data_IF_060436546452
#
_entry.id   IF_060436546452
#
_cell.length_a   1.000
_cell.length_b   1.000
_cell.length_c   1.000
_cell.angle_alpha   90.00
_cell.angle_beta   90.00
_cell.angle_gamma   90.00
#
_symmetry.space_group_name_H-M   'P 1'
#
loop_
_entity.id
_entity.type
_entity.pdbx_description
1 polymer ?
#
# COMPACT_ATOMS: atom_id res chain seq x y z
N UNK A 1 6.81 -14.72 -26.73
CA UNK A 1 6.90 -12.70 -25.51
C UNK A 1 5.43 -12.71 -26.80
N UNK A 2 4.72 -12.43 -25.39
CA UNK A 2 3.34 -11.65 -25.88
C UNK A 2 3.76 -10.08 -25.60
N UNK A 3 3.53 -9.46 -27.01
CA UNK A 3 3.27 -8.16 -26.75
C UNK A 3 2.45 -7.16 -26.88
N UNK A 4 2.58 -5.97 -26.02
CA UNK A 4 1.26 -4.77 -26.18
C UNK A 4 1.24 -4.67 -27.10
N UNK A 5 0.44 -5.48 -28.09
CA UNK A 5 -0.06 -5.28 -29.90
C UNK A 5 -1.62 -5.66 -29.59
N UNK A 6 -2.51 -4.65 -29.08
CA UNK A 6 -3.62 -4.93 -29.13
C UNK A 6 -4.41 -6.09 -27.92
N UNK A 7 -3.39 -6.51 -27.46
CA UNK A 7 -3.83 -7.67 -26.47
C UNK A 7 -3.57 -7.08 -24.93
N UNK A 8 -3.57 -6.08 -24.76
CA UNK A 8 -3.22 -5.44 -23.40
C UNK A 8 -4.01 -6.12 -21.93
N UNK A 9 -5.46 -6.33 -22.07
CA UNK A 9 -5.72 -7.19 -20.95
C UNK A 9 -5.16 -8.40 -21.01
N UNK A 10 -5.10 -8.85 -21.88
CA UNK A 10 -4.52 -10.60 -21.72
C UNK A 10 -3.18 -10.51 -20.89
N UNK A 11 -2.59 -9.46 -22.00
CA UNK A 11 -1.14 -9.35 -21.27
C UNK A 11 -1.00 -9.10 -19.66
N UNK A 12 -1.63 -8.29 -19.35
CA UNK A 12 -2.06 -7.77 -17.66
C UNK A 12 -2.27 -8.93 -17.23
N UNK A 13 -3.34 -9.55 -17.46
CA UNK A 13 -4.00 -11.05 -16.87
C UNK A 13 -2.89 -12.05 -17.06
N UNK A 14 -2.42 -12.56 -17.75
CA UNK A 14 -0.96 -13.53 -17.68
C UNK A 14 -0.16 -12.95 -17.24
N UNK A 15 0.35 -11.98 -17.07
CA UNK A 15 1.47 -11.37 -15.65
C UNK A 15 0.95 -11.31 -14.33
N UNK A 16 -0.28 -11.40 -13.90
CA UNK A 16 -1.17 -11.98 -13.19
C UNK A 16 -0.81 -13.05 -12.63
N UNK A 17 -1.55 -14.25 -13.79
CA UNK A 17 -1.19 -15.45 -13.56
C UNK A 17 0.47 -15.82 -13.26
N UNK A 18 1.54 -14.99 -14.14
CA UNK A 18 2.75 -15.67 -13.62
C UNK A 18 3.01 -15.64 -12.49
N UNK A 19 2.87 -13.96 -11.77
CA UNK A 19 3.12 -13.46 -10.47
C UNK A 19 2.35 -14.45 -9.30
N UNK A 20 0.78 -14.60 -9.75
CA UNK A 20 0.59 -15.65 -8.47
C UNK A 20 0.69 -16.73 -8.78
N UNK A 21 1.41 -17.99 -9.56
CA UNK A 21 2.24 -18.85 -9.78
C UNK A 21 3.59 -18.70 -8.38
N UNK A 22 4.04 -17.98 -8.94
CA UNK A 22 5.65 -17.64 -7.81
C UNK A 22 4.62 -17.26 -6.27
N UNK A 23 3.66 -16.96 -6.06
CA UNK A 23 2.87 -16.38 -4.63
C UNK A 23 2.28 -17.56 -3.91
N UNK A 24 2.02 -18.69 -5.12
CA UNK A 24 1.54 -19.85 -4.51
C UNK A 24 2.82 -21.01 -3.93
N UNK A 25 3.67 -20.78 -4.79
CA UNK A 25 4.94 -21.76 -4.25
C UNK A 25 6.25 -20.97 -2.97
N UNK A 26 6.17 -19.48 -3.02
CA UNK A 26 6.97 -19.01 -2.04
C UNK A 26 6.53 -19.76 -0.58
N UNK A 27 5.39 -20.08 -0.17
CA UNK A 27 5.31 -20.64 1.20
C UNK A 27 6.64 -22.30 1.43
N UNK A 28 6.16 -22.52 0.27
CA UNK A 28 7.23 -23.84 0.06
C UNK A 28 8.87 -23.94 0.27
N UNK A 29 9.38 -22.87 -0.21
CA UNK A 29 10.57 -22.43 -0.42
C UNK A 29 10.72 -21.69 1.16
N UNK A 30 12.02 -22.78 2.09
CA UNK A 30 12.65 -22.40 2.83
C UNK A 30 13.84 -21.54 2.95
N UNK A 31 14.55 -21.45 2.03
CA UNK A 31 15.40 -20.46 2.20
C UNK A 31 14.90 -18.86 1.83
N UNK A 32 15.28 -17.73 2.98
CA UNK A 32 14.58 -16.21 2.97
C UNK A 32 14.74 -15.88 2.07
N UNK A 33 16.47 -16.00 1.43
CA UNK A 33 16.70 -15.25 0.05
C UNK A 33 16.44 -15.49 -0.96
N UNK A 34 15.93 -16.72 -0.94
CA UNK A 34 15.46 -17.62 -2.64
C UNK A 34 13.44 -16.61 -2.57
N UNK A 35 12.95 -16.91 -1.04
CA UNK A 35 11.80 -16.43 -1.15
C UNK A 35 12.02 -14.53 -1.25
N UNK A 36 12.62 -13.98 -1.03
CA UNK A 36 12.82 -12.10 -1.22
C UNK A 36 13.16 -12.31 -2.87
N UNK A 37 14.16 -13.27 -3.75
CA UNK A 37 13.99 -13.60 -5.35
C UNK A 37 12.96 -13.78 -5.71
N UNK A 38 11.80 -14.63 -5.20
CA UNK A 38 10.64 -14.99 -6.04
C UNK A 38 9.88 -14.24 -6.17
N UNK A 39 9.75 -13.10 -4.62
CA UNK A 39 9.23 -11.73 -4.78
C UNK A 39 9.66 -11.13 -5.81
N UNK A 40 10.57 -10.76 -5.66
CA UNK A 40 11.60 -9.88 -6.62
C UNK A 40 10.99 -10.17 -8.45
N UNK A 41 10.80 -11.43 -8.36
CA UNK A 41 10.72 -11.81 -9.42
C UNK A 41 8.57 -11.56 -9.91
N UNK A 42 8.25 -11.42 -9.08
CA UNK A 42 7.06 -11.05 -9.44
C UNK A 42 6.76 -9.95 -9.58
N UNK A 43 7.27 -8.98 -9.11
CA UNK A 43 7.46 -7.46 -9.69
C UNK A 43 8.45 -7.45 -10.60
N UNK A 44 9.35 -7.77 -11.03
CA UNK A 44 9.88 -7.68 -12.45
C UNK A 44 8.87 -8.37 -13.74
N UNK A 45 8.32 -9.27 -13.64
CA UNK A 45 7.36 -9.39 -14.40
C UNK A 45 6.18 -8.54 -14.87
N UNK A 46 5.87 -7.30 -13.70
CA UNK A 46 5.07 -6.16 -13.78
C UNK A 46 5.84 -5.23 -14.41
N UNK A 47 7.20 -5.18 -14.64
CA UNK A 47 8.08 -4.11 -15.27
C UNK A 47 7.67 -3.22 -15.86
N UNK A 48 7.07 -3.94 -17.34
CA UNK A 48 6.51 -3.10 -18.56
C UNK A 48 5.01 -2.15 -17.81
N UNK A 49 4.56 -2.99 -17.01
CA UNK A 49 3.49 -2.37 -16.85
C UNK A 49 3.73 -1.26 -15.94
N UNK A 50 4.54 -1.14 -14.85
CA UNK A 50 4.66 -0.07 -13.82
C UNK A 50 5.77 0.73 -14.82
N UNK A 51 5.93 0.77 -15.60
CA UNK A 51 6.68 1.93 -16.80
C UNK A 51 5.98 2.11 -17.56
N UNK A 52 4.78 1.60 -18.28
CA UNK A 52 4.54 1.89 -19.65
C UNK A 52 3.09 3.05 -19.34
N UNK A 53 3.33 3.75 -20.35
CA UNK A 53 2.12 4.79 -20.25
C UNK A 53 0.68 3.90 -20.53
N UNK A 54 -0.35 4.14 -20.04
CA UNK A 54 -1.94 3.62 -20.28
C UNK A 54 -3.13 4.04 -20.22
N UNK A 55 -4.09 3.87 -21.01
CA UNK A 55 -5.40 4.70 -20.94
C UNK A 55 -6.24 4.21 -19.36
N UNK A 56 -5.96 5.35 -18.47
CA UNK A 56 -6.63 4.83 -17.40
C UNK A 56 -8.21 4.57 -17.47
N UNK A 57 -9.11 5.32 -18.12
CA UNK A 57 -10.16 4.78 -18.59
C UNK A 57 -10.74 3.42 -19.15
N UNK A 58 -9.47 2.59 -19.68
CA UNK A 58 -10.03 1.66 -20.59
C UNK A 58 -9.30 0.57 -19.50
N UNK A 59 -7.77 0.65 -18.63
CA UNK A 59 -7.28 -0.21 -18.26
C UNK A 59 -7.48 0.41 -16.47
N UNK A 60 -7.63 1.48 -15.94
CA UNK A 60 -7.82 2.09 -14.49
C UNK A 60 -8.04 0.65 -13.29
N UNK A 61 -9.30 -0.54 -14.09
CA UNK A 61 -9.48 -1.28 -12.85
C UNK A 61 -8.12 -2.10 -12.94
N UNK A 62 -7.05 -2.67 -14.21
CA UNK A 62 -6.35 -3.85 -14.01
C UNK A 62 -5.29 -3.52 -13.22
N UNK A 63 -5.14 -2.09 -13.98
CA UNK A 63 -3.56 -1.23 -12.98
C UNK A 63 -4.22 -1.08 -11.74
N UNK A 64 -5.00 -0.93 -10.90
CA UNK A 64 -5.56 -0.79 -9.48
C UNK A 64 -4.96 -2.48 -9.03
N UNK A 65 -5.75 -3.36 -9.27
CA UNK A 65 -5.21 -4.76 -9.32
C UNK A 65 -3.83 -5.09 -8.89
N UNK A 66 -3.16 -4.86 -10.04
CA UNK A 66 -1.75 -4.80 -9.82
C UNK A 66 -0.73 -3.93 -9.37
N UNK A 67 -1.46 -2.68 -8.82
CA UNK A 67 -0.67 -1.72 -7.82
C UNK A 67 -1.08 -1.91 -6.52
N UNK A 68 -2.46 -2.58 -6.27
CA UNK A 68 -2.15 -3.21 -4.98
C UNK A 68 -1.44 -4.84 -4.79
N UNK A 69 -1.53 -5.52 -5.89
CA UNK A 69 -0.68 -6.81 -5.05
C UNK A 69 0.85 -6.23 -5.44
N UNK A 70 1.69 -5.32 -6.05
CA UNK A 70 2.92 -4.90 -6.06
C UNK A 70 2.88 -4.47 -4.96
N UNK A 71 2.41 -3.61 -4.21
CA UNK A 71 2.52 -2.61 -3.11
C UNK A 71 2.31 -3.26 -1.71
N UNK A 72 1.78 -4.61 -1.79
CA UNK A 72 1.54 -6.00 -0.66
C UNK A 72 3.11 -6.46 -1.09
N UNK A 73 3.86 -6.97 -2.15
CA UNK A 73 4.89 -7.68 -2.30
C UNK A 73 5.78 -6.45 -1.94
N UNK A 74 5.69 -5.07 -1.77
CA UNK A 74 6.56 -4.21 -1.75
C UNK A 74 7.31 -4.75 0.24
N UNK A 75 5.66 -4.64 0.35
CA UNK A 75 5.47 -4.01 1.94
C UNK A 75 5.76 -5.82 2.86
N UNK A 76 5.92 -6.99 1.81
CA UNK A 76 6.27 -8.24 2.03
C UNK A 76 7.93 -8.46 1.86
N UNK A 77 8.68 -7.17 1.39
CA UNK A 77 9.67 -7.76 1.54
C UNK A 77 10.50 -6.59 2.21
N UNK A 78 9.84 -5.77 2.38
CA UNK A 78 10.54 -4.78 3.22
C UNK A 78 10.34 -5.61 5.23
N UNK A 79 9.41 -6.18 5.34
CA UNK A 79 9.10 -6.91 6.19
C UNK A 79 10.14 -8.94 6.14
N UNK A 80 10.26 -8.86 5.41
CA UNK A 80 11.32 -10.38 4.77
C UNK A 80 12.66 -9.95 4.90
N UNK A 81 12.88 -8.48 4.98
CA UNK A 81 14.39 -8.05 5.58
C UNK A 81 14.50 -7.42 6.68
N UNK A 82 13.19 -7.35 7.49
CA UNK A 82 13.54 -7.22 9.35
C UNK A 82 13.84 -8.30 9.86
N UNK A 83 15.00 -8.22 10.62
CA UNK A 83 14.90 -9.04 11.62
C UNK A 83 15.46 -8.26 13.31
N UNK A 84 15.73 -7.17 13.28
CA UNK A 84 15.85 -6.53 14.19
C UNK A 84 15.95 -4.94 13.99
N UNK A 85 15.01 -4.14 14.62
CA UNK A 85 15.42 -2.64 14.53
C UNK A 85 16.88 -2.10 14.55
N UNK A 86 17.63 -2.56 13.21
CA UNK A 86 19.05 -1.99 13.40
C UNK A 86 19.58 -1.19 12.32
N UNK A 87 20.64 -0.82 12.13
CA UNK A 87 21.05 0.18 10.62
C UNK A 87 20.88 -0.52 9.53
N UNK A 88 20.83 -1.87 9.43
CA UNK A 88 20.38 -3.03 7.80
C UNK A 88 18.67 -2.48 8.01
N UNK A 89 18.11 -2.26 9.24
CA UNK A 89 16.75 -1.89 8.96
C UNK A 89 16.07 -0.92 8.04
N UNK A 90 17.13 0.22 8.24
CA UNK A 90 16.74 1.54 7.83
C UNK A 90 17.57 1.23 5.78
N UNK A 91 17.90 0.59 5.73
CA UNK A 91 18.25 0.20 4.59
C UNK A 91 17.21 -0.86 3.84
N UNK A 92 16.10 -1.32 4.41
CA UNK A 92 15.21 -1.79 3.54
C UNK A 92 13.84 -0.45 3.39
N UNK A 93 14.12 0.43 3.99
CA UNK A 93 12.71 1.36 3.88
C UNK A 93 12.29 1.78 2.45
N UNK A 94 13.78 1.68 1.52
CA UNK A 94 13.11 1.64 0.02
C UNK A 94 11.51 0.47 -0.73
N UNK A 95 11.75 -0.53 0.05
CA UNK A 95 10.41 -1.18 -0.10
C UNK A 95 9.43 -0.89 0.73
N UNK A 96 9.27 -0.36 1.93
CA UNK A 96 8.21 0.44 2.54
C UNK A 96 7.63 1.52 1.84
N UNK A 97 9.05 2.23 1.23
CA UNK A 97 8.66 3.84 0.59
C UNK A 97 7.87 3.24 -1.13
N UNK A 98 8.29 2.45 -1.67
CA UNK A 98 7.49 1.68 -3.18
C UNK A 98 6.67 0.84 -2.34
N UNK A 99 6.45 0.02 -1.60
CA UNK A 99 5.00 0.16 -1.26
C UNK A 99 3.79 0.67 -0.69
N UNK A 100 3.89 2.44 0.07
CA UNK A 100 3.21 3.13 0.07
C UNK A 100 3.20 4.14 -1.62
N UNK A 101 3.74 4.12 -2.42
CA UNK A 101 4.20 4.59 -3.34
C UNK A 101 2.27 4.28 -4.72
N UNK A 102 2.92 2.36 -4.22
CA UNK A 102 1.67 1.85 -5.16
C UNK A 102 0.92 1.34 -4.48
N UNK A 103 0.28 1.84 -3.18
CA UNK A 103 -0.50 1.97 -2.37
C UNK A 103 -1.77 3.07 -2.79
N UNK A 104 -0.69 4.39 -2.95
CA UNK A 104 -0.80 5.42 -3.25
C UNK A 104 -1.80 5.00 -4.45
N UNK A 105 -1.28 4.89 -5.37
CA UNK A 105 -1.43 4.77 -6.96
C UNK A 105 -3.01 3.96 -6.79
N UNK A 106 -2.89 2.41 -6.04
CA UNK A 106 -4.13 2.43 -6.23
C UNK A 106 -5.00 3.12 -5.83
N UNK A 107 -5.29 3.69 -4.42
CA UNK A 107 -6.45 4.76 -4.00
C UNK A 107 -6.71 5.56 -5.20
N UNK A 108 -5.84 6.35 -5.60
CA UNK A 108 -5.67 7.46 -6.88
C UNK A 108 -6.37 7.02 -7.31
N UNK A 109 -6.47 5.43 -8.41
CA UNK A 109 -7.29 5.56 -9.04
C UNK A 109 -8.80 5.05 -8.97
N UNK A 110 -9.19 4.74 -7.56
CA UNK A 110 -10.42 4.86 -7.39
C UNK A 110 -11.01 6.48 -7.39
N UNK A 111 -9.80 7.40 -6.57
CA UNK A 111 -10.41 8.60 -7.23
C UNK A 111 -10.97 9.54 -8.37
N UNK A 112 -9.71 9.23 -9.49
CA UNK A 112 -9.86 9.28 -10.81
C UNK A 112 -11.08 8.85 -11.98
N UNK A 113 -11.52 7.29 -11.08
CA UNK A 113 -12.81 6.84 -11.64
C UNK A 113 -14.40 7.68 -11.77
N UNK A 114 -14.17 8.58 -10.62
CA UNK A 114 -15.44 9.43 -10.60
C UNK A 114 -15.43 10.41 -11.71
N UNK A 115 -14.47 10.37 -12.60
CA UNK A 115 -14.26 10.91 -14.16
C UNK A 115 -14.34 12.40 -13.26
N UNK A 116 -13.61 13.07 -12.34
CA UNK A 116 -13.86 14.61 -11.99
C UNK A 116 -12.34 14.95 -12.55
N UNK A 117 -11.25 14.60 -12.73
CA UNK A 117 -9.90 14.99 -13.42
C UNK A 117 -9.18 14.13 -14.78
N UNK A 118 -8.09 14.88 -14.86
CA UNK A 118 -7.65 14.41 -16.49
C UNK A 118 -6.37 13.65 -16.23
N UNK A 119 -6.19 13.34 -14.88
CA UNK A 119 -5.46 12.17 -14.60
C UNK A 119 -4.93 11.76 -12.88
N UNK A 120 -4.06 11.06 -12.64
CA UNK A 120 -3.81 10.71 -11.15
C UNK A 120 -3.65 11.87 -10.43
N UNK A 121 -4.32 12.40 -9.31
CA UNK A 121 -4.15 13.49 -8.43
C UNK A 121 -3.56 13.23 -7.05
N UNK A 122 -2.92 13.68 -6.06
CA UNK A 122 -2.27 13.52 -5.47
C UNK A 122 -3.51 12.82 -4.42
N UNK A 123 -3.26 12.07 -3.20
CA UNK A 123 -4.84 11.95 -2.13
C UNK A 123 -4.91 13.43 -1.70
N UNK A 124 -6.54 12.87 -1.33
CA UNK A 124 -6.99 14.35 -0.86
C UNK A 124 -6.46 14.31 0.99
N UNK A 125 -6.60 15.47 1.62
CA UNK A 125 -5.99 15.88 2.85
C UNK A 125 -6.92 15.04 3.93
N UNK A 126 -8.42 14.89 3.65
CA UNK A 126 -9.61 14.13 4.22
C UNK A 126 -9.92 13.28 3.15
N UNK A 127 -9.08 11.70 3.27
CA UNK A 127 -10.08 10.99 2.95
C UNK A 127 -11.46 10.85 3.00
N UNK A 128 -12.05 10.32 2.09
CA UNK A 128 -13.33 10.38 1.67
C UNK A 128 -13.91 9.08 0.35
N UNK A 129 -15.17 9.11 0.98
CA UNK A 129 -15.33 7.49 -0.05
C UNK A 129 -15.81 8.22 -1.77
N UNK A 130 -15.36 7.24 -2.36
CA UNK A 130 -15.13 7.79 -3.85
C UNK A 130 -17.09 7.30 -4.10
N UNK A 131 -17.33 8.33 -4.98
CA UNK A 131 -18.79 8.31 -5.18
C UNK A 131 -19.44 7.56 -5.93
N UNK A 132 -18.58 6.44 -6.69
CA UNK A 132 -19.03 5.02 -7.51
C UNK A 132 -19.11 4.23 -6.86
N UNK A 133 -18.70 3.97 -5.62
CA UNK A 133 -18.27 3.07 -4.43
C UNK A 133 -19.96 2.54 -3.43
N UNK A 134 -21.29 1.73 -4.09
CA UNK A 134 -22.32 1.81 -3.74
C UNK A 134 -22.52 0.90 -2.84
N UNK A 135 -21.77 -0.25 -2.94
CA UNK A 135 -21.97 -1.28 -1.70
C UNK A 135 -21.04 -1.63 -1.10
N UNK A 136 -21.53 -2.79 0.03
CA UNK A 136 -20.25 -3.00 0.60
C UNK A 136 -18.92 -3.72 -0.20
N UNK A 137 -19.25 -4.80 -0.78
CA UNK A 137 -18.26 -5.32 -1.66
C UNK A 137 -17.26 -5.04 -2.40
N UNK A 138 -18.01 -3.67 -3.07
CA UNK A 138 -17.05 -2.32 -3.62
C UNK A 138 -16.19 -1.34 -2.85
N UNK A 139 -16.70 -1.60 -1.25
CA UNK A 139 -15.84 -0.95 -0.16
C UNK A 139 -15.20 -1.44 0.29
N UNK A 140 -14.73 -2.61 0.52
CA UNK A 140 -14.29 -3.84 0.91
C UNK A 140 -13.06 -3.66 0.82
N UNK A 141 -12.17 -3.88 -0.40
CA UNK A 141 -11.24 -3.66 -1.17
C UNK A 141 -10.23 -2.37 -1.53
N UNK A 142 -11.08 -1.08 -1.17
CA UNK A 142 -11.49 0.14 -0.67
C UNK A 142 -10.48 0.29 0.44
N UNK A 143 -11.30 0.31 1.47
CA UNK A 143 -10.84 -0.04 2.79
C UNK A 143 -9.53 -0.55 3.30
N UNK A 144 -9.57 -1.88 2.97
CA UNK A 144 -8.89 -3.02 2.94
C UNK A 144 -7.47 -2.33 2.77
N UNK A 145 -7.24 -1.48 1.05
CA UNK A 145 -5.98 -0.51 0.71
C UNK A 145 -5.60 0.36 1.44
N UNK A 146 -6.48 0.96 1.77
CA UNK A 146 -6.56 1.85 2.97
C UNK A 146 -6.17 1.80 4.41
N UNK A 147 -6.04 0.66 4.76
CA UNK A 147 -5.57 0.04 6.29
C UNK A 147 -4.19 -0.82 5.78
N UNK A 148 -4.11 -1.40 4.55
CA UNK A 148 -2.93 -1.68 4.60
C UNK A 148 -2.04 -0.35 4.20
N UNK A 149 -1.87 0.81 3.27
CA UNK A 149 -1.10 1.85 3.20
C UNK A 149 -0.96 2.51 4.21
N UNK A 150 -1.82 2.59 5.23
CA UNK A 150 -1.56 3.66 6.47
C UNK A 150 -0.66 2.96 7.91
N UNK A 151 -0.86 1.34 7.32
CA UNK A 151 0.24 0.46 8.51
C UNK A 151 1.61 0.42 8.14
N UNK A 152 1.60 0.53 6.37
CA UNK A 152 2.94 0.37 5.70
C UNK A 152 3.44 2.23 6.14
N UNK A 153 2.71 2.98 6.07
CA UNK A 153 3.51 4.29 6.81
C UNK A 153 3.82 4.79 7.93
N UNK A 154 2.97 3.51 9.16
CA UNK A 154 3.20 3.66 11.02
C UNK A 154 4.58 2.64 11.01
N UNK A 155 5.03 1.86 9.89
CA UNK A 155 6.15 0.99 9.87
C UNK A 155 7.28 1.51 9.54
N UNK A 156 7.71 2.47 8.68
CA UNK A 156 8.70 3.29 8.42
C UNK A 156 9.53 3.45 9.80
N UNK A 157 10.74 3.66 9.62
CA UNK A 157 11.90 4.37 10.30
C UNK A 157 13.44 4.79 9.59
N UNK A 158 13.17 6.26 9.69
CA UNK A 158 14.41 6.35 8.85
C UNK A 158 15.61 6.71 10.04
N UNK A 159 16.86 7.60 9.37
CA UNK A 159 18.03 7.94 10.33
C UNK A 159 17.22 9.53 10.32
N UNK A 160 16.75 9.94 9.68
CA UNK A 160 16.03 11.30 10.02
C UNK A 160 14.91 11.68 10.33
N UNK A 161 15.48 11.23 12.04
CA UNK A 161 13.70 12.19 13.07
C UNK A 161 12.58 12.36 11.90
N UNK A 162 13.16 13.47 11.65
CA UNK A 162 11.87 14.53 10.80
C UNK A 162 11.60 13.86 9.43
N UNK A 163 11.92 12.91 9.03
CA UNK A 163 11.14 12.03 8.19
C UNK A 163 10.68 10.83 8.52
N UNK A 164 11.16 10.52 10.18
CA UNK A 164 10.43 9.80 10.69
C UNK A 164 8.76 9.95 10.87
N UNK A 165 8.85 10.99 11.63
CA UNK A 165 7.59 12.10 12.16
C UNK A 165 6.79 12.33 11.44
N UNK A 166 7.22 12.81 10.25
CA UNK A 166 6.22 12.68 8.89
C UNK A 166 5.62 11.41 8.60
N UNK A 167 5.97 10.58 8.39
CA UNK A 167 5.43 9.25 7.85
C UNK A 167 4.52 8.82 9.59
N UNK A 168 4.90 8.91 10.59
CA UNK A 168 4.05 8.81 11.62
C UNK A 168 2.55 9.59 12.10
N UNK A 169 3.12 10.92 11.72
CA UNK A 169 2.10 11.80 11.59
C UNK A 169 1.26 11.58 10.53
N UNK A 170 1.46 11.54 9.30
CA UNK A 170 0.12 10.93 8.18
C UNK A 170 -0.37 9.66 7.87
N UNK A 171 0.45 8.48 9.33
CA UNK A 171 -0.22 7.19 9.38
C UNK A 171 -1.12 7.56 10.80
N UNK A 172 -1.05 8.41 11.56
CA UNK A 172 -2.05 9.15 12.89
C UNK A 172 -3.04 9.63 11.88
N UNK A 173 -3.22 10.49 11.30
CA UNK A 173 -4.21 10.92 9.98
C UNK A 173 -4.98 10.31 9.52
N UNK A 174 -4.13 9.16 9.01
CA UNK A 174 -4.88 8.17 8.13
C UNK A 174 -5.88 7.23 9.20
N UNK A 175 -5.42 6.87 10.36
CA UNK A 175 -5.81 6.33 11.10
C UNK A 175 -7.74 6.87 11.66
N UNK A 176 -6.93 8.24 12.26
CA UNK A 176 -8.24 9.00 12.36
C UNK A 176 -9.54 9.32 11.47
N UNK A 177 -8.73 9.39 10.52
CA UNK A 177 -10.06 9.79 8.89
C UNK A 177 -10.62 8.43 9.20
N UNK A 178 -10.29 7.07 8.92
CA UNK A 178 -10.57 5.31 9.25
C UNK A 178 -12.08 5.87 9.93
N UNK A 179 -11.22 5.71 11.24
CA UNK A 179 -12.08 5.90 12.78
C UNK A 179 -13.58 6.58 12.26
N UNK A 180 -13.59 7.92 11.87
CA UNK A 180 -14.63 8.57 11.70
C UNK A 180 -15.26 8.00 10.32
N UNK A 181 -14.66 7.52 9.32
CA UNK A 181 -15.07 7.34 7.84
C UNK A 181 -16.55 6.01 8.02
N UNK A 182 -15.79 4.61 8.30
CA UNK A 182 -16.55 3.87 8.48
C UNK A 182 -17.38 3.60 9.46
N UNK A 183 -17.36 3.86 10.68
CA UNK A 183 -18.69 4.16 11.35
C UNK A 183 -19.85 4.63 10.50
N UNK A 184 -19.67 5.83 9.99
CA UNK A 184 -20.26 6.82 9.42
C UNK A 184 -21.34 6.22 8.29
N UNK A 185 -20.16 4.77 7.49
CA UNK A 185 -21.21 4.14 6.46
C UNK A 185 -21.64 2.83 6.91
N UNK A 186 -21.71 2.05 8.29
CA UNK A 186 -22.68 1.27 8.82
C UNK A 186 -21.53 -0.09 8.44
N UNK A 187 -20.53 0.80 8.22
CA UNK A 187 -19.44 -0.84 8.14
C UNK A 187 -18.53 -1.45 9.37
N UNK A 188 -18.86 -1.46 10.39
CA UNK A 188 -17.62 -1.37 11.22
C UNK A 188 -17.74 -3.51 11.51
N UNK A 189 -18.67 -4.18 11.33
CA UNK A 189 -19.10 -5.12 11.62
C UNK A 189 -17.95 -6.39 10.60
N UNK A 190 -17.07 -5.32 9.00
CA UNK A 190 -16.60 -6.20 8.12
C UNK A 190 -14.99 -5.56 8.28
N UNK A 191 -15.10 -4.57 9.28
CA UNK A 191 -13.51 -4.04 9.54
C UNK A 191 -13.15 -4.17 11.47
N UNK A 192 -13.32 -5.01 11.63
CA UNK A 192 -13.90 -4.77 13.41
C UNK A 192 -12.27 -5.13 13.99
N UNK A 193 -11.55 -6.08 13.31
CA UNK A 193 -9.77 -5.74 14.01
C UNK A 193 -9.20 -4.65 13.41
N UNK A 194 -9.15 -4.55 12.02
CA UNK A 194 -8.75 -3.09 11.53
C UNK A 194 -8.70 -1.97 12.31
N UNK A 195 -10.39 -2.07 13.18
CA UNK A 195 -10.79 -0.88 13.63
C UNK A 195 -10.22 -0.81 15.25
N UNK A 196 -10.24 -1.87 15.57
CA UNK A 196 -9.35 -2.05 16.76
C UNK A 196 -8.14 -1.68 16.96
N UNK A 197 -7.36 -2.29 15.96
CA UNK A 197 -5.66 -1.96 15.49
C UNK A 197 -5.80 -0.75 15.76
N UNK A 198 -6.92 0.34 14.48
CA UNK A 198 -6.45 1.79 14.59
C UNK A 198 -7.06 3.09 15.74
N UNK A 199 -7.76 2.15 16.98
CA UNK A 199 -8.08 2.79 18.17
C UNK A 199 -6.83 2.68 18.82
N UNK A 200 -6.28 1.36 19.20
CA UNK A 200 -4.79 1.06 19.59
C UNK A 200 -4.03 2.00 19.64
N UNK A 201 -3.56 2.51 17.73
CA UNK A 201 -2.63 3.23 16.94
C UNK A 201 -2.64 4.52 17.65
N UNK A 202 -4.22 5.18 17.71
CA UNK A 202 -4.54 6.52 18.01
C UNK A 202 -4.09 6.67 19.64
N UNK A 203 -3.51 5.72 20.41
CA UNK A 203 -3.16 5.81 21.31
C UNK A 203 -1.62 6.04 21.68
N UNK A 204 -0.69 4.98 20.72
CA UNK A 204 0.65 4.87 20.31
C UNK A 204 1.29 5.95 19.55
N UNK A 205 0.70 6.54 18.64
CA UNK A 205 1.13 7.21 17.97
C UNK A 205 2.06 8.24 18.39
N UNK A 206 0.98 9.02 19.05
CA UNK A 206 1.75 10.55 19.60
C UNK A 206 2.48 9.95 20.37
N UNK A 207 2.57 9.20 21.32
CA UNK A 207 3.88 9.72 22.26
C UNK A 207 5.17 8.97 21.97
N UNK A 208 5.11 8.44 20.82
CA UNK A 208 6.34 7.51 20.13
C UNK A 208 6.57 8.71 18.94
N UNK A 209 5.55 9.84 18.33
CA UNK A 209 6.02 11.28 17.88
C UNK A 209 6.58 12.29 18.83
N UNK A 210 6.19 12.16 19.88
CA UNK A 210 6.75 12.90 21.13
C UNK A 210 7.67 12.50 21.10
N UNK A 211 8.06 11.39 21.95
CA UNK A 211 9.10 10.74 21.88
C UNK A 211 10.67 11.05 20.94
N UNK A 212 10.43 11.28 19.18
CA UNK A 212 11.16 11.58 18.59
C UNK A 212 11.83 13.12 19.14
N UNK A 213 10.87 13.66 18.69
CA UNK A 213 10.54 15.10 19.14
C UNK A 213 11.54 15.54 20.25
N UNK A 214 11.37 14.72 21.50
CA UNK A 214 11.71 14.92 22.57
C UNK A 214 13.37 14.84 22.35
N UNK A 215 13.96 13.50 21.68
CA UNK A 215 15.38 12.72 21.80
C UNK A 215 15.97 14.02 21.20
N UNK A 216 15.30 14.81 19.87
CA UNK A 216 16.18 16.14 19.35
C UNK A 216 16.46 17.14 20.12
N UNK A 217 15.99 17.60 21.74
CA UNK A 217 16.11 18.68 22.33
C UNK A 217 17.01 18.34 23.29
N UNK A 218 17.77 17.16 23.52
CA UNK A 218 18.87 16.39 24.74
C UNK A 218 20.10 16.15 23.72
N UNK A 219 20.38 16.32 22.41
CA UNK A 219 21.65 16.89 21.50
C UNK A 219 21.52 18.07 21.38
#
# INVERSE_FOLDING_TARGET
YFVLDGFVTDHIRLLQSQSQCYAKLIPFEPDRKRQMAMHQKRIDSYGVILHGEFNLNAYGYLLQEVYYEVGEIYSILHDLKVVHLTKPYMETNHFAVDSIHYFEKFVQLYYYQQGKTDGLEPLPPQLYVPTHLESAPDLKPFFNGLFVLTRVYGKVTFQDDAKTVRFWTKCLEMHENLLQLIPALNLPAFFTDELAISHEMLLLLPEKINHLHYKRRRL
#
